data_IF_343406399816
#
_entry.id   IF_343406399816
#
_cell.length_a   1.000
_cell.length_b   1.000
_cell.length_c   1.000
_cell.angle_alpha   90.00
_cell.angle_beta   90.00
_cell.angle_gamma   90.00
#
_symmetry.space_group_name_H-M   'P 1'
#
loop_
_entity.id
_entity.type
_entity.pdbx_description
1 polymer ?
#
# COMPACT_ATOMS: atom_id res chain seq x y z
N UNK A 1 -16.87 -8.18 -1.40
CA UNK A 1 -16.65 -7.93 0.62
C UNK A 1 -17.13 -7.84 1.40
N UNK A 2 -18.64 -8.12 0.78
CA UNK A 2 -19.98 -7.82 2.03
C UNK A 2 -20.05 -9.08 2.78
N UNK A 3 -19.56 -10.09 2.48
CA UNK A 3 -19.57 -11.52 3.38
C UNK A 3 -18.30 -11.46 4.33
N UNK A 4 -17.42 -10.50 4.42
CA UNK A 4 -16.27 -10.84 5.16
C UNK A 4 -16.67 -9.99 6.37
N UNK A 5 -16.54 -10.63 7.62
CA UNK A 5 -16.37 -10.08 8.83
C UNK A 5 -15.59 -9.46 9.19
N UNK A 6 -15.28 -7.79 9.58
CA UNK A 6 -14.18 -7.45 9.47
C UNK A 6 -14.38 -7.00 11.48
N UNK A 7 -13.03 -6.77 12.19
CA UNK A 7 -13.30 -6.56 13.82
C UNK A 7 -12.46 -5.11 13.87
N UNK A 8 -11.74 -4.59 12.76
CA UNK A 8 -11.04 -3.44 12.68
C UNK A 8 -10.80 -3.02 11.61
N UNK A 9 -10.71 -1.64 11.08
CA UNK A 9 -10.43 -1.12 9.70
C UNK A 9 -9.01 -0.23 10.01
N UNK A 10 -8.25 -0.05 9.53
CA UNK A 10 -6.75 1.04 10.20
C UNK A 10 -6.77 1.38 8.16
N UNK A 11 -6.58 2.38 8.09
CA UNK A 11 -6.59 3.53 7.02
C UNK A 11 -5.26 4.89 6.95
N UNK A 12 -4.89 4.74 5.86
CA UNK A 12 -4.37 5.64 5.25
C UNK A 12 -4.58 7.16 5.88
N UNK A 13 -4.31 7.99 6.35
CA UNK A 13 -4.86 9.18 6.27
C UNK A 13 -4.94 9.90 5.44
N UNK A 14 -5.15 9.65 4.06
CA UNK A 14 -5.16 10.14 2.86
C UNK A 14 -6.73 10.00 2.77
N UNK A 15 -7.68 11.01 2.11
CA UNK A 15 -8.83 11.08 2.49
C UNK A 15 -9.08 10.06 1.33
N UNK A 16 -8.91 9.67 -0.03
CA UNK A 16 -9.03 8.47 -0.68
C UNK A 16 -8.77 7.12 -0.25
N UNK A 17 -8.13 7.25 0.46
CA UNK A 17 -7.85 5.86 1.22
C UNK A 17 -9.16 5.87 2.43
N UNK A 18 -9.22 6.43 3.01
CA UNK A 18 -10.49 6.99 4.01
C UNK A 18 -11.78 6.92 3.50
N UNK A 19 -11.99 7.09 2.71
CA UNK A 19 -13.56 6.97 2.03
C UNK A 19 -13.68 5.91 1.39
N UNK A 20 -12.28 5.40 0.87
CA UNK A 20 -12.68 3.74 0.45
C UNK A 20 -13.12 2.65 1.71
N UNK A 21 -12.37 3.02 2.87
CA UNK A 21 -12.25 2.40 3.85
C UNK A 21 -14.04 2.57 4.51
N UNK A 22 -14.11 3.64 4.41
CA UNK A 22 -15.86 4.34 4.81
C UNK A 22 -16.80 3.51 3.82
N UNK A 23 -16.55 3.65 2.46
CA UNK A 23 -17.43 3.14 1.28
C UNK A 23 -17.62 1.16 1.99
N UNK A 24 -16.57 0.61 2.20
CA UNK A 24 -16.39 -0.70 2.05
C UNK A 24 -17.25 -1.19 3.92
N UNK A 25 -17.46 -0.18 4.69
CA UNK A 25 -17.25 -0.29 5.81
C UNK A 25 -19.00 0.14 6.44
N UNK A 26 -19.92 0.71 5.09
CA UNK A 26 -20.97 1.30 4.95
C UNK A 26 -21.85 -0.02 5.94
N UNK A 27 -22.98 0.85 6.61
CA UNK A 27 -23.91 0.40 7.59
C UNK A 27 -23.16 -0.81 8.74
N UNK A 28 -22.26 -0.61 9.07
CA UNK A 28 -21.69 -1.77 9.43
C UNK A 28 -20.89 -1.04 10.51
N UNK A 29 -20.70 -1.40 12.29
CA UNK A 29 -20.66 -0.41 13.55
C UNK A 29 -18.72 -1.18 13.30
N UNK A 30 -17.96 -1.16 12.72
CA UNK A 30 -16.75 -1.21 12.56
C UNK A 30 -15.61 -0.17 12.93
N UNK A 31 -14.60 -0.19 14.25
CA UNK A 31 -13.49 0.78 14.11
C UNK A 31 -13.13 0.86 13.46
N UNK A 32 -12.63 2.25 12.63
CA UNK A 32 -11.34 2.75 11.83
C UNK A 32 -10.58 3.73 12.66
N UNK A 33 -9.35 3.33 12.13
CA UNK A 33 -8.00 3.85 12.85
C UNK A 33 -7.37 4.46 11.59
N UNK A 34 -6.72 6.13 12.00
CA UNK A 34 -5.62 6.31 11.01
C UNK A 34 -4.30 5.76 11.98
N UNK A 35 -3.34 5.68 10.32
CA UNK A 35 -1.98 4.69 11.03
C UNK A 35 -1.02 5.79 9.35
N UNK A 36 -0.18 6.99 10.03
CA UNK A 36 0.67 7.58 9.27
C UNK A 36 1.35 6.85 8.31
N UNK A 37 1.48 5.68 8.98
CA UNK A 37 2.63 4.31 8.23
C UNK A 37 1.92 3.93 6.57
N UNK A 38 0.61 4.10 6.68
CA UNK A 38 -0.25 3.57 5.51
C UNK A 38 -0.36 4.49 4.48
N UNK A 39 0.47 5.81 4.68
CA UNK A 39 -0.11 7.11 3.32
C UNK A 39 1.26 5.92 2.17
N UNK A 40 0.38 7.41 1.48
CA UNK A 40 1.61 6.58 -0.24
C UNK A 40 2.78 7.56 0.04
N UNK A 41 3.65 6.77 -0.89
CA UNK A 41 4.98 7.13 -1.20
C UNK A 41 5.03 8.53 -1.30
N UNK A 42 5.63 9.34 -0.52
CA UNK A 42 5.73 11.10 -0.86
C UNK A 42 6.20 11.44 -2.08
N UNK A 43 6.25 12.34 -3.22
CA UNK A 43 7.13 13.01 -3.88
C UNK A 43 7.45 14.07 -3.52
N UNK A 44 7.30 15.04 -2.59
CA UNK A 44 7.68 16.02 -2.56
C UNK A 44 7.65 16.95 -3.48
N UNK A 45 8.46 17.63 -3.84
CA UNK A 45 8.14 18.76 -4.81
C UNK A 45 7.86 18.29 -5.97
N UNK A 46 8.10 17.35 -6.44
CA UNK A 46 7.10 16.45 -7.71
C UNK A 46 5.44 16.39 -7.35
N UNK A 47 5.18 16.50 -6.22
CA UNK A 47 3.56 16.27 -5.96
C UNK A 47 2.91 17.02 -7.22
N UNK A 48 1.56 16.55 -7.68
CA UNK A 48 0.95 17.02 -8.98
C UNK A 48 1.20 16.90 -10.11
N UNK A 49 2.74 16.27 -10.16
CA UNK A 49 2.88 15.61 -11.76
C UNK A 49 2.59 14.28 -12.19
N UNK A 50 1.73 14.52 -13.33
CA UNK A 50 1.58 13.40 -13.90
C UNK A 50 2.68 12.62 -14.09
N UNK A 51 2.59 11.36 -13.47
CA UNK A 51 4.05 10.69 -13.48
C UNK A 51 4.40 8.76 -14.64
N UNK A 52 2.78 8.49 -14.73
CA UNK A 52 3.00 7.96 -15.86
C UNK A 52 1.89 7.93 -17.07
N UNK A 53 2.47 7.27 -18.09
CA UNK A 53 1.11 7.82 -19.34
C UNK A 53 1.56 8.30 -20.16
N UNK A 54 1.33 8.56 -21.88
CA UNK A 54 1.66 9.54 -22.22
C UNK A 54 1.28 11.64 -21.66
N UNK A 55 0.96 11.52 -20.73
CA UNK A 55 0.40 12.53 -19.88
C UNK A 55 1.78 13.12 -18.98
N UNK A 56 2.93 12.21 -18.75
CA UNK A 56 3.98 12.41 -17.94
C UNK A 56 4.96 13.47 -18.16
N UNK A 57 4.61 14.60 -17.39
CA UNK A 57 4.78 15.72 -17.22
C UNK A 57 6.18 16.04 -16.06
N UNK A 58 6.76 14.96 -15.44
CA UNK A 58 7.92 14.99 -14.25
C UNK A 58 9.19 15.70 -14.75
N UNK A 59 9.61 16.83 -14.21
CA UNK A 59 10.80 17.62 -14.71
C UNK A 59 12.31 16.91 -14.17
N UNK A 60 12.06 15.77 -13.67
CA UNK A 60 13.22 15.18 -13.55
C UNK A 60 13.38 13.84 -14.64
N UNK A 61 14.59 14.05 -15.37
CA UNK A 61 14.94 13.04 -16.27
C UNK A 61 15.20 11.78 -15.89
N UNK A 62 15.83 11.57 -14.11
CA UNK A 62 15.79 10.62 -13.43
C UNK A 62 14.63 9.96 -13.07
N UNK A 63 13.46 10.36 -13.18
CA UNK A 63 12.40 9.88 -12.22
C UNK A 63 12.27 8.51 -13.01
N UNK A 64 12.58 8.17 -14.73
CA UNK A 64 12.45 6.70 -15.03
C UNK A 64 12.90 5.46 -14.00
N UNK A 65 14.22 5.79 -13.28
CA UNK A 65 14.90 5.11 -12.15
C UNK A 65 13.42 4.57 -11.14
N UNK A 66 12.69 5.34 -10.85
CA UNK A 66 10.84 4.87 -9.61
C UNK A 66 10.86 3.41 -10.19
N UNK A 67 10.59 3.46 -11.48
CA UNK A 67 10.05 1.93 -12.26
C UNK A 67 11.39 1.03 -12.93
N UNK A 68 12.19 1.85 -13.38
CA UNK A 68 13.21 1.25 -14.37
C UNK A 68 13.65 0.42 -13.15
N UNK A 69 14.56 0.95 -12.19
CA UNK A 69 15.76 0.63 -11.22
C UNK A 69 15.48 1.00 -9.66
N UNK A 70 14.95 0.75 -9.14
CA UNK A 70 14.45 1.29 -7.39
C UNK A 70 15.64 1.65 -7.05
N UNK A 71 16.56 0.88 -7.11
CA UNK A 71 17.49 1.15 -6.18
C UNK A 71 18.41 1.97 -6.75
N UNK A 72 18.48 2.79 -8.20
CA UNK A 72 18.90 4.10 -8.59
C UNK A 72 18.14 5.00 -8.50
N UNK A 73 16.52 4.95 -7.96
CA UNK A 73 15.87 5.94 -7.72
C UNK A 73 16.61 6.80 -6.38
N UNK A 74 16.43 8.51 -6.47
CA UNK A 74 16.82 9.29 -5.75
C UNK A 74 15.60 9.91 -5.32
N UNK A 75 14.85 10.12 -4.04
CA UNK A 75 14.04 11.03 -3.45
C UNK A 75 13.84 12.32 -4.21
N UNK A 76 13.12 12.80 -4.59
CA UNK A 76 13.39 14.28 -4.48
C UNK A 76 13.37 15.34 -3.44
N UNK A 77 12.95 16.56 -3.57
CA UNK A 77 13.35 17.10 -2.11
C UNK A 77 12.16 17.11 -1.10
N UNK A 78 11.84 16.76 -0.31
CA UNK A 78 10.77 16.55 0.78
C UNK A 78 10.00 15.27 -0.30
N UNK A 79 10.52 14.34 -0.52
CA UNK A 79 9.69 12.94 -0.61
C UNK A 79 10.69 11.91 -0.27
N UNK A 80 9.76 10.53 -0.41
CA UNK A 80 10.47 9.37 0.02
C UNK A 80 11.03 8.55 -0.26
N UNK A 81 12.05 7.78 -0.49
CA UNK A 81 13.02 6.79 -0.97
C UNK A 81 12.24 5.38 -0.74
N UNK A 82 12.72 4.08 -1.35
CA UNK A 82 12.18 3.16 -1.39
C UNK A 82 12.54 2.73 0.17
N UNK A 83 13.47 2.60 0.35
CA UNK A 83 13.98 1.90 2.13
C UNK A 83 13.79 2.77 2.58
N UNK A 84 13.13 4.06 3.09
CA UNK A 84 12.27 4.73 3.94
C UNK A 84 10.85 3.89 3.80
N UNK A 85 10.31 4.10 3.10
CA UNK A 85 9.03 3.51 2.53
C UNK A 85 8.80 1.67 3.15
N UNK A 86 10.20 0.86 2.15
CA UNK A 86 10.07 -0.45 3.19
C UNK A 86 10.25 -0.80 4.75
N UNK A 87 10.60 0.12 5.11
CA UNK A 87 11.22 0.57 6.72
C UNK A 87 9.88 1.15 7.42
N UNK A 88 9.06 1.86 6.60
CA UNK A 88 7.76 2.48 7.51
C UNK A 88 6.94 0.90 7.27
N UNK A 89 6.76 0.45 6.12
CA UNK A 89 5.99 -0.89 6.04
C UNK A 89 6.62 -1.86 7.06
N UNK A 90 7.65 -2.12 6.89
CA UNK A 90 8.35 -3.11 8.40
C UNK A 90 7.77 -2.94 9.52
N UNK A 91 8.01 -1.33 9.74
CA UNK A 91 7.48 -0.57 11.33
C UNK A 91 5.98 -1.35 11.80
N UNK A 92 5.23 -0.84 10.57
CA UNK A 92 3.81 -1.18 10.90
C UNK A 92 3.38 -2.89 10.94
N UNK A 93 4.22 -3.48 9.64
CA UNK A 93 3.81 -4.91 10.00
C UNK A 93 4.36 -5.65 11.10
N UNK A 94 5.41 -5.27 11.99
CA UNK A 94 6.10 -5.66 13.63
C UNK A 94 4.51 -5.73 14.25
N UNK A 95 4.11 -4.09 14.64
CA UNK A 95 3.19 -3.83 15.31
C UNK A 95 2.01 -4.79 15.07
N UNK A 96 1.25 -5.26 13.60
CA UNK A 96 0.26 -6.47 13.57
C UNK A 96 0.57 -7.67 14.08
N UNK A 97 2.09 -7.90 13.91
CA UNK A 97 2.64 -9.01 14.21
C UNK A 97 2.80 -9.20 16.14
N UNK A 98 3.08 -8.24 16.43
CA UNK A 98 3.45 -8.30 17.96
C UNK A 98 2.58 -7.93 19.20
N UNK A 99 1.62 -7.16 18.62
CA UNK A 99 0.24 -6.84 19.31
C UNK A 99 -0.91 -7.67 19.65
N UNK A 100 -1.05 -7.89 20.82
CA UNK A 100 -1.86 -8.77 21.45
C UNK A 100 -3.40 -7.89 20.99
N UNK A 101 -3.42 -6.98 21.18
CA UNK A 101 -5.09 -6.43 20.60
C UNK A 101 -5.39 -6.97 19.03
N UNK A 102 -4.08 -6.94 18.16
CA UNK A 102 -4.48 -7.77 16.94
C UNK A 102 -4.84 -9.24 16.94
N UNK A 103 -4.29 -10.21 17.88
CA UNK A 103 -4.55 -11.27 17.93
C UNK A 103 -6.18 -12.19 17.22
N UNK A 104 -6.35 -13.02 16.42
CA UNK A 104 -7.28 -13.65 15.83
C UNK A 104 -8.43 -12.71 15.48
N UNK A 105 -7.57 -11.15 14.72
CA UNK A 105 -8.61 -10.38 14.09
C UNK A 105 -8.45 -10.73 12.69
N UNK A 106 -9.88 -9.65 12.16
CA UNK A 106 -9.70 -9.73 10.98
C UNK A 106 -9.79 -8.30 10.57
N UNK A 107 -8.70 -7.82 10.04
CA UNK A 107 -8.45 -6.49 9.96
C UNK A 107 -8.33 -6.05 8.54
N UNK A 108 -9.26 -4.79 8.36
CA UNK A 108 -9.33 -3.94 7.32
C UNK A 108 -8.31 -3.12 7.06
N UNK A 109 -7.30 -3.08 5.92
CA UNK A 109 -6.28 -2.26 5.68
C UNK A 109 -6.76 -1.21 4.64
N UNK A 110 -6.58 0.10 4.63
CA UNK A 110 -7.05 0.51 3.38
C UNK A 110 -5.65 1.67 3.01
N UNK A 111 -5.21 1.05 1.82
CA UNK A 111 -3.85 1.88 1.27
C UNK A 111 -3.59 2.43 -0.27
N UNK A 112 -2.03 2.51 -0.35
CA UNK A 112 -2.26 2.69 -1.60
C UNK A 112 -1.03 2.16 -2.60
N UNK A 113 -0.77 2.23 -3.71
CA UNK A 113 -0.31 1.35 -4.57
C UNK A 113 1.17 0.67 -4.41
N UNK A 114 1.86 1.89 -3.61
CA UNK A 114 3.39 2.03 -3.78
C UNK A 114 3.86 1.16 -1.82
N UNK A 115 2.54 1.84 -1.13
CA UNK A 115 2.53 1.12 0.27
C UNK A 115 2.51 -0.36 0.25
N UNK A 116 0.74 -0.66 -0.93
CA UNK A 116 0.66 -2.03 -0.07
C UNK A 116 1.71 -3.01 -1.20
N UNK A 117 2.58 -2.58 -2.18
CA UNK A 117 3.95 -3.17 -2.52
C UNK A 117 4.83 -3.30 -1.50
N UNK A 118 5.15 -2.37 -0.92
CA UNK A 118 6.00 -2.34 0.25
C UNK A 118 5.49 -3.36 1.38
N UNK A 119 4.10 -3.11 1.66
CA UNK A 119 3.84 -4.10 2.59
C UNK A 119 3.89 -5.82 2.40
N UNK A 120 3.93 -6.08 0.94
CA UNK A 120 4.24 -7.50 0.43
C UNK A 120 5.21 -7.99 -0.03
N UNK A 121 6.19 -6.75 -0.24
CA UNK A 121 7.50 -7.34 -0.31
C UNK A 121 8.14 -7.36 0.89
N UNK A 122 8.05 -6.63 1.76
CA UNK A 122 7.98 -6.92 3.41
C UNK A 122 8.18 -7.87 3.86
N UNK A 123 7.01 -8.72 3.58
CA UNK A 123 6.37 -9.98 4.01
C UNK A 123 6.83 -11.52 3.58
N UNK A 124 7.33 -10.71 2.04
CA UNK A 124 8.26 -11.92 0.82
C UNK A 124 9.42 -11.91 1.11
N UNK A 125 10.20 -10.92 1.90
CA UNK A 125 11.80 -10.49 1.85
C UNK A 125 12.63 -10.14 0.39
N UNK A 126 11.43 -9.22 -0.33
CA UNK A 126 11.70 -8.81 -1.52
C UNK A 126 12.22 -7.19 -1.00
N UNK A 127 13.54 -7.36 -1.67
CA UNK A 127 14.35 -5.58 -1.36
C UNK A 127 13.67 -5.09 -2.58
N UNK A 128 14.83 -3.42 -2.19
CA UNK A 128 14.23 -2.63 -3.55
C UNK A 128 14.61 -3.21 -4.61
N UNK A 129 15.50 -3.45 -5.17
CA UNK A 129 15.79 -3.97 -6.99
C UNK A 129 15.06 -4.76 -7.67
N UNK A 130 13.98 -5.27 -6.65
CA UNK A 130 13.17 -6.01 -7.36
C UNK A 130 11.46 -5.53 -6.75
N UNK A 131 11.67 -3.99 -6.24
CA UNK A 131 10.54 -3.91 -5.57
C UNK A 131 9.10 -3.65 -6.87
N UNK A 132 9.32 -3.90 -8.04
CA UNK A 132 8.21 -3.58 -9.16
C UNK A 132 8.21 -5.05 -9.81
N UNK A 133 8.73 -5.82 -9.54
CA UNK A 133 8.83 -7.45 -10.27
C UNK A 133 7.37 -8.24 -10.59
N UNK A 134 6.68 -7.41 -9.89
CA UNK A 134 5.55 -7.97 -9.06
C UNK A 134 4.04 -7.54 -10.21
N UNK A 135 4.64 -5.94 -10.47
CA UNK A 135 3.77 -5.03 -11.42
C UNK A 135 3.44 -4.12 -9.75
N UNK A 136 2.33 -2.80 -10.45
CA UNK A 136 1.90 -2.19 -9.32
C UNK A 136 0.36 -2.62 -9.76
N UNK A 137 -0.26 -2.94 -8.37
CA UNK A 137 -1.53 -3.65 -7.90
C UNK A 137 -2.22 -2.27 -9.02
N UNK A 138 -3.55 -3.27 -9.56
CA UNK A 138 -4.63 -2.55 -10.08
C UNK A 138 -5.53 -1.49 -8.76
N UNK A 139 -6.55 -0.79 -9.09
CA UNK A 139 -7.42 -0.30 -8.13
C UNK A 139 -8.06 -0.93 -7.42
N UNK A 140 -8.42 -0.69 -6.04
CA UNK A 140 -8.97 -1.54 -5.16
C UNK A 140 -9.07 -3.12 -5.55
N UNK A 141 -7.82 -3.59 -6.00
CA UNK A 141 -7.43 -4.87 -5.80
C UNK A 141 -7.19 -5.41 -4.32
N UNK A 142 -7.55 -6.54 -3.93
CA UNK A 142 -7.45 -6.88 -2.36
C UNK A 142 -6.53 -7.79 -2.55
N UNK A 143 -5.78 -7.67 -1.39
CA UNK A 143 -4.57 -9.03 -0.84
C UNK A 143 -4.57 -9.17 0.56
N UNK A 144 -4.10 -10.54 0.47
CA UNK A 144 -4.67 -10.88 2.55
C UNK A 144 -3.09 -11.47 2.29
N UNK A 145 -3.02 -10.91 3.62
CA UNK A 145 -1.68 -11.77 4.61
C UNK A 145 -2.27 -12.18 5.79
N UNK A 146 -2.02 -13.65 5.96
CA UNK A 146 -2.08 -14.36 7.09
C UNK A 146 -1.07 -13.96 8.43
N UNK A 147 -1.44 -13.78 9.12
CA UNK A 147 -0.35 -13.45 10.77
C UNK A 147 -0.90 -14.67 11.34
N UNK A 148 0.19 -15.51 11.84
CA UNK A 148 0.27 -17.10 12.40
C UNK A 148 1.34 -16.88 13.72
N UNK A 149 1.57 -17.01 14.76
CA UNK A 149 2.50 -17.35 15.55
C UNK A 149 3.75 -15.99 15.46
N UNK A 150 2.86 -14.94 15.05
CA UNK A 150 3.79 -13.55 14.73
C UNK A 150 4.90 -13.49 13.51
N UNK A 151 4.59 -14.69 12.63
CA UNK A 151 5.21 -14.79 11.28
C UNK A 151 3.83 -14.45 10.00
N UNK A 152 4.17 -13.54 9.28
CA UNK A 152 3.10 -13.12 8.24
C UNK A 152 3.48 -14.09 6.76
N UNK A 153 2.67 -14.26 5.78
CA UNK A 153 2.32 -14.39 5.09
C UNK A 153 1.62 -14.25 3.87
N UNK A 154 1.86 -13.87 2.92
CA UNK A 154 0.81 -13.63 1.93
C UNK A 154 0.19 -14.48 1.57
N UNK A 155 -1.09 -14.76 1.43
CA UNK A 155 -1.94 -15.57 1.00
C UNK A 155 -2.82 -15.87 0.01
N UNK A 156 -3.22 -14.03 -0.56
CA UNK A 156 -3.65 -13.79 -1.83
C UNK A 156 -3.45 -12.52 -2.38
N UNK A 157 -2.89 -11.77 -3.64
CA UNK A 157 -2.20 -10.66 -4.11
C UNK A 157 -3.13 -10.46 -5.14
N UNK A 158 -3.40 -9.45 -5.23
CA UNK A 158 -3.94 -8.49 -5.94
C UNK A 158 -5.52 -9.06 -6.71
N UNK A 159 -6.49 -9.09 -6.23
CA UNK A 159 -7.22 -10.09 -6.69
C UNK A 159 -8.62 -8.66 -6.38
N UNK A 160 -9.14 -8.61 -7.88
CA UNK A 160 -9.84 -7.66 -8.60
C UNK A 160 -11.23 -8.05 -8.51
N UNK A 161 -12.05 -7.45 -7.90
CA UNK A 161 -13.82 -7.81 -7.24
C UNK A 161 -14.56 -7.01 -8.21
N UNK A 162 -14.05 -6.78 -9.90
CA UNK A 162 -15.29 -5.51 -10.39
C UNK A 162 -14.27 -6.22 -11.96
N UNK A 163 -15.42 -5.68 -12.88
CA UNK A 163 -14.79 -6.08 -14.07
C UNK A 163 -14.24 -5.25 -14.66
N UNK A 164 -13.12 -5.74 -15.67
CA UNK A 164 -11.96 -5.26 -16.68
C UNK A 164 -11.69 -3.32 -16.73
N UNK A 165 -13.39 -3.07 -17.06
CA UNK A 165 -13.45 -1.84 -17.61
C UNK A 165 -13.26 -0.27 -17.25
N UNK A 166 -12.38 -0.27 -15.70
CA UNK A 166 -12.08 0.29 -15.40
C UNK A 166 -10.82 1.02 -15.45
N UNK A 167 -10.47 2.23 -16.23
CA UNK A 167 -9.23 2.91 -16.95
C UNK A 167 -7.98 2.65 -15.72
N UNK A 168 -6.95 2.20 -15.60
CA UNK A 168 -6.06 2.43 -14.91
C UNK A 168 -5.17 3.09 -14.99
N UNK A 169 -4.64 4.02 -13.71
CA UNK A 169 -4.07 5.36 -13.11
C UNK A 169 -3.02 5.49 -14.13
#
# INVERSE_FOLDING_TARGET
MSNISFDLAITSPLKRAKETAEILLEGRKIPLLEDERLAEMGFGCLEGYYCKGEKMNIPDPKFHYFYDDPACYQAPDGGESFKELLKRAKGFLADLCEKKAYENKTILLSTHGAMLRALLDTVKGIGVEQFWDSGVQKNCAVSVIEIKDGIAKVIEEGVIYYDDEVEDW
#
